data_IF_828513926172
#
_entry.id   IF_828513926172
#
_cell.length_a   1.000
_cell.length_b   1.000
_cell.length_c   1.000
_cell.angle_alpha   90.00
_cell.angle_beta   90.00
_cell.angle_gamma   90.00
#
_symmetry.space_group_name_H-M   'P 1'
#
loop_
_entity.id
_entity.type
_entity.pdbx_description
1 polymer ?
#
# COMPACT_ATOMS: atom_id res chain seq x y z
N UNK A 1 2.15 11.08 -2.59
CA UNK A 1 1.60 9.70 -1.55
C UNK A 1 2.20 9.78 0.12
N UNK A 2 1.47 11.02 0.79
CA UNK A 2 1.94 11.56 1.63
C UNK A 2 0.74 10.87 3.03
N UNK A 3 -0.52 10.92 3.04
CA UNK A 3 -1.54 10.49 3.67
C UNK A 3 -1.38 8.95 3.97
N UNK A 4 -1.48 8.16 3.12
CA UNK A 4 -1.79 6.91 3.39
C UNK A 4 0.18 6.50 3.84
N UNK A 5 0.89 6.79 3.00
CA UNK A 5 2.14 6.32 3.99
C UNK A 5 2.08 6.77 5.30
N UNK A 6 1.47 8.05 5.87
CA UNK A 6 1.78 8.29 7.02
C UNK A 6 0.56 7.30 7.52
N UNK A 7 -0.40 6.88 7.58
CA UNK A 7 -1.06 5.93 7.89
C UNK A 7 -0.65 4.41 8.08
N UNK A 8 -0.10 4.57 6.94
CA UNK A 8 0.52 2.61 6.96
C UNK A 8 1.38 2.09 7.76
N UNK A 9 2.23 3.37 8.22
CA UNK A 9 3.77 3.25 8.90
C UNK A 9 3.28 3.04 9.80
N UNK A 10 3.02 3.69 10.95
CA UNK A 10 2.77 2.24 11.99
C UNK A 10 2.13 1.33 12.09
N UNK A 11 0.85 0.89 11.21
CA UNK A 11 0.36 -0.55 10.88
C UNK A 11 1.63 -1.36 10.52
N UNK A 12 2.62 -1.02 9.63
CA UNK A 12 4.10 -1.72 9.02
C UNK A 12 5.05 -2.08 10.62
N UNK A 13 4.86 -0.86 11.41
CA UNK A 13 5.74 -1.38 12.98
C UNK A 13 5.27 -2.90 13.41
N UNK A 14 3.73 -2.68 13.59
CA UNK A 14 3.13 -3.69 14.27
C UNK A 14 3.58 -5.24 14.10
N UNK A 15 3.40 -5.15 12.37
CA UNK A 15 3.55 -6.63 11.38
C UNK A 15 4.84 -7.43 11.90
N UNK A 16 6.20 -7.30 12.25
CA UNK A 16 7.07 -7.90 12.69
C UNK A 16 6.44 -8.48 13.81
N UNK A 17 5.84 -7.90 15.03
CA UNK A 17 5.58 -8.81 16.06
C UNK A 17 4.97 -9.95 15.84
N UNK A 18 3.84 -9.41 15.29
CA UNK A 18 2.29 -10.58 15.28
C UNK A 18 2.80 -12.17 14.28
N UNK A 19 4.21 -11.21 13.41
CA UNK A 19 4.27 -12.33 12.53
C UNK A 19 5.68 -13.41 12.68
N UNK A 20 6.18 -13.01 14.57
CA UNK A 20 7.85 -13.56 14.36
C UNK A 20 7.81 -15.32 13.94
N UNK A 21 6.69 -15.60 14.04
CA UNK A 21 6.54 -17.66 13.74
C UNK A 21 6.32 -17.93 12.33
N UNK A 22 5.78 -16.97 11.52
CA UNK A 22 6.07 -17.24 10.01
C UNK A 22 7.18 -17.28 9.34
N UNK A 23 7.07 -17.52 8.45
CA UNK A 23 8.30 -18.21 7.25
C UNK A 23 8.61 -17.13 6.76
N UNK A 24 8.21 -16.01 6.55
CA UNK A 24 8.29 -15.03 5.34
C UNK A 24 8.20 -13.51 6.42
N UNK A 25 9.10 -12.46 5.55
CA UNK A 25 8.81 -11.03 6.23
C UNK A 25 7.53 -10.76 5.94
N UNK A 26 6.62 -9.91 6.36
CA UNK A 26 5.37 -9.54 5.80
C UNK A 26 5.39 -8.05 5.94
N UNK A 27 4.77 -7.05 4.58
CA UNK A 27 4.80 -6.36 4.08
C UNK A 27 2.99 -5.47 3.99
N UNK A 28 2.55 -4.80 4.54
CA UNK A 28 1.33 -3.52 4.12
C UNK A 28 1.49 -3.89 2.43
N UNK A 29 0.24 -4.31 1.74
CA UNK A 29 -0.44 -4.27 0.72
C UNK A 29 -0.81 -2.95 -0.04
N UNK A 30 0.69 -2.42 -0.38
CA UNK A 30 0.60 -0.84 -0.62
C UNK A 30 -0.50 -0.51 -1.59
N UNK A 31 -1.00 -1.03 -2.31
CA UNK A 31 -1.53 -1.26 -3.73
C UNK A 31 -3.09 -1.61 -3.58
N UNK A 32 -3.51 -2.09 -2.12
CA UNK A 32 -4.82 -2.19 -1.87
C UNK A 32 -5.24 -1.58 -0.46
N UNK A 33 -3.91 -0.63 -0.15
CA UNK A 33 -4.06 0.20 0.96
C UNK A 33 -3.89 1.78 0.54
N UNK A 34 -3.87 2.20 -0.46
CA UNK A 34 -4.60 3.06 -1.75
C UNK A 34 -5.91 3.16 -2.39
N UNK A 35 -5.77 2.16 -2.48
CA UNK A 35 -7.44 1.43 -3.18
C UNK A 35 -8.65 2.08 -1.88
N UNK A 36 -8.64 1.29 -0.85
CA UNK A 36 -8.71 1.67 0.29
C UNK A 36 -9.19 3.15 0.80
N UNK A 37 -8.13 3.96 0.75
CA UNK A 37 -7.85 5.22 0.92
C UNK A 37 -8.18 6.34 -0.15
N UNK A 38 -8.38 5.68 -1.22
CA UNK A 38 -9.30 6.66 -2.11
C UNK A 38 -10.61 6.67 -1.86
N UNK A 39 -11.21 5.71 -1.05
CA UNK A 39 -12.40 5.21 -1.20
C UNK A 39 -13.24 6.43 0.46
N UNK A 40 -12.11 5.84 1.31
CA UNK A 40 -12.14 6.50 3.08
C UNK A 40 -11.73 7.63 3.23
N UNK A 41 -10.95 8.88 2.30
CA UNK A 41 -10.32 9.57 2.47
C UNK A 41 -11.05 10.75 2.88
N UNK A 42 -12.51 10.99 1.98
CA UNK A 42 -13.73 11.96 1.73
C UNK A 42 -14.14 11.53 3.28
N UNK A 43 -14.86 10.18 3.75
CA UNK A 43 -14.88 9.73 4.92
C UNK A 43 -14.46 10.59 6.21
N UNK A 44 -13.12 10.54 6.33
CA UNK A 44 -12.67 10.78 7.42
C UNK A 44 -12.68 12.72 7.44
N UNK A 45 -12.83 13.15 6.97
CA UNK A 45 -13.53 14.63 6.24
C UNK A 45 -14.57 15.01 6.58
N UNK A 46 -15.53 14.13 6.45
CA UNK A 46 -17.05 14.18 7.11
C UNK A 46 -17.45 13.90 8.15
N UNK A 47 -16.96 12.68 8.46
CA UNK A 47 -17.14 11.90 9.73
C UNK A 47 -17.36 12.57 11.11
N UNK A 48 -18.35 12.75 12.15
CA UNK A 48 -17.58 13.09 13.59
C UNK A 48 -16.76 11.97 14.29
N UNK A 49 -16.81 10.81 14.04
CA UNK A 49 -16.34 9.80 14.50
C UNK A 49 -14.97 9.25 13.99
N UNK A 50 -14.44 10.08 13.56
CA UNK A 50 -13.37 9.53 13.09
C UNK A 50 -11.93 8.67 13.14
N UNK A 51 -12.09 8.63 14.89
CA UNK A 51 -11.00 7.61 15.24
C UNK A 51 -12.02 6.17 15.38
N UNK A 52 -12.92 5.85 14.99
CA UNK A 52 -13.64 4.42 15.04
C UNK A 52 -12.92 3.71 13.15
N UNK A 53 -13.52 4.91 12.63
CA UNK A 53 -12.72 5.22 10.97
C UNK A 53 -11.70 4.52 10.59
N UNK A 54 -10.78 5.42 11.58
CA UNK A 54 -9.07 5.34 11.39
C UNK A 54 -8.92 3.91 11.97
N UNK A 55 -9.53 3.20 12.97
CA UNK A 55 -8.92 2.35 13.68
C UNK A 55 -9.03 1.15 12.35
N UNK A 56 -10.56 1.02 11.99
CA UNK A 56 -11.16 0.33 10.99
C UNK A 56 -9.76 -0.34 10.05
N UNK A 57 -9.86 0.79 9.63
CA UNK A 57 -8.76 1.17 8.49
C UNK A 57 -7.38 0.77 8.21
N UNK A 58 -6.78 0.62 9.70
CA UNK A 58 -5.83 0.20 10.44
C UNK A 58 -5.69 -1.52 10.17
N UNK A 59 -6.75 -1.99 10.73
CA UNK A 59 -7.32 -3.37 10.97
C UNK A 59 -7.20 -4.21 9.99
N UNK A 60 -7.87 -3.38 9.02
CA UNK A 60 -7.95 -3.52 7.31
C UNK A 60 -6.95 -3.81 6.80
N UNK A 61 -5.44 -2.58 6.78
CA UNK A 61 -4.34 -3.44 6.16
C UNK A 61 -3.60 -4.28 7.18
N UNK A 62 -3.57 -4.44 8.46
CA UNK A 62 -2.62 -5.44 9.17
C UNK A 62 -3.59 -6.97 8.18
N UNK A 63 -5.42 -6.80 8.30
CA UNK A 63 -5.73 -8.17 7.37
C UNK A 63 -5.03 -8.27 6.12
N UNK A 64 -4.74 -7.21 5.62
CA UNK A 64 -4.05 -7.28 3.92
C UNK A 64 -2.47 -7.06 3.74
N UNK A 65 -1.91 -8.06 4.23
CA UNK A 65 -0.26 -8.04 4.34
C UNK A 65 -0.21 -8.60 3.27
N UNK A 66 1.31 -8.88 2.53
CA UNK A 66 1.97 -9.57 1.64
C UNK A 66 3.44 -10.39 2.16
N UNK A 67 3.74 -11.72 1.99
CA UNK A 67 5.11 -11.56 1.97
C UNK A 67 5.79 -11.31 1.07
N UNK A 68 6.69 -11.01 1.38
CA UNK A 68 8.16 -10.33 1.15
C UNK A 68 8.70 -12.31 0.79
N UNK A 69 8.82 -12.25 -0.23
CA UNK A 69 9.41 -13.43 -1.40
C UNK A 69 10.76 -13.05 -1.00
N UNK A 70 12.11 -13.87 -0.27
CA UNK A 70 13.39 -13.68 -0.61
C UNK A 70 13.41 -14.08 -1.26
N UNK A 71 15.07 -14.35 -1.69
CA UNK A 71 15.78 -14.96 -3.31
C UNK A 71 14.88 -15.19 -4.42
N UNK A 72 14.45 -14.01 -5.04
CA UNK A 72 13.45 -13.71 -6.33
C UNK A 72 14.46 -14.49 -7.44
N UNK A 73 14.39 -15.28 -8.32
CA UNK A 73 15.20 -15.14 -9.34
C UNK A 73 15.67 -14.18 -10.60
N UNK A 74 14.72 -13.08 -10.32
CA UNK A 74 14.53 -12.23 -10.70
C UNK A 74 14.24 -10.64 -10.43
N UNK A 75 14.85 -10.14 -9.68
CA UNK A 75 14.46 -9.24 -8.87
C UNK A 75 13.72 -7.84 -9.23
N UNK A 76 12.81 -7.89 -8.68
CA UNK A 76 11.75 -6.49 -9.14
C UNK A 76 13.08 -5.18 -8.67
N UNK A 77 12.95 -4.82 -10.22
CA UNK A 77 13.88 -3.02 -9.81
C UNK A 77 12.24 -1.91 -9.87
N UNK A 78 12.52 -1.48 -8.51
CA UNK A 78 11.70 -0.09 -8.65
C UNK A 78 12.46 1.11 -8.93
N UNK A 79 12.41 0.75 -10.11
CA UNK A 79 12.76 2.48 -10.83
C UNK A 79 11.77 3.43 -11.07
N UNK A 80 11.10 4.17 -10.82
CA UNK A 80 10.46 5.26 -11.37
C UNK A 80 10.71 5.29 -13.61
N UNK A 81 9.60 5.55 -14.05
CA UNK A 81 10.01 5.36 -15.59
C UNK A 81 10.50 6.34 -16.01
N UNK A 82 11.77 6.71 -15.83
CA UNK A 82 12.34 7.87 -16.19
C UNK A 82 12.51 8.10 -17.84
N UNK A 83 11.85 6.91 -18.71
CA UNK A 83 11.80 7.40 -20.33
C UNK A 83 10.14 7.49 -20.30
N UNK A 84 9.92 8.72 -20.80
CA UNK A 84 8.19 9.03 -21.55
C UNK A 84 8.04 7.88 -22.50
N UNK A 85 6.71 7.93 -22.45
CA UNK A 85 5.65 6.86 -23.25
C UNK A 85 6.31 7.46 -24.75
N UNK A 86 6.62 6.29 -25.38
CA UNK A 86 6.82 6.79 -27.21
C UNK A 86 5.09 7.03 -27.54
N UNK A 87 5.63 7.67 -28.45
CA UNK A 87 4.28 8.58 -28.81
C UNK A 87 3.97 7.20 -29.90
N UNK A 88 2.63 7.10 -29.43
CA UNK A 88 2.16 6.32 -30.61
C UNK A 88 2.24 6.76 -32.13
N UNK A 89 2.79 5.55 -32.81
CA UNK A 89 2.96 6.22 -34.67
C UNK A 89 2.02 7.01 -35.30
N UNK A 90 2.04 7.87 -36.17
CA UNK A 90 1.38 9.01 -36.65
C UNK A 90 0.14 8.67 -36.95
N UNK A 91 -1.21 9.11 -36.79
CA UNK A 91 -1.98 8.57 -37.49
C UNK A 91 -2.08 8.63 -38.69
N UNK A 92 -2.70 7.57 -39.33
CA UNK A 92 -2.57 7.36 -40.96
C UNK A 92 -4.00 8.06 -41.06
N UNK A 93 -3.33 8.92 -42.01
CA UNK A 93 -4.40 10.40 -42.77
C UNK A 93 -4.89 9.54 -44.24
#
# INVERSE_FOLDING_TARGET
>A
MNLTAAITHPAQDVIPNENGQRKYAYRINVTQALSKMKDSIVLLFIRSNIKELLNKLLDLFIATIEPIRLGRKYPRKQSGQRRGFYPCYKPIR
#
